data_IF_867154987690
#
_entry.id   IF_867154987690
#
_cell.length_a   1.000
_cell.length_b   1.000
_cell.length_c   1.000
_cell.angle_alpha   90.00
_cell.angle_beta   90.00
_cell.angle_gamma   90.00
#
_symmetry.space_group_name_H-M   'P 1'
#
loop_
_entity.id
_entity.type
_entity.pdbx_description
1 polymer ?
#
# COMPACT_ATOMS: atom_id res chain seq x y z
N UNK A 1 7.29 -31.47 35.01
CA UNK A 1 6.64 -30.64 35.82
C UNK A 1 6.53 -29.44 34.39
N UNK A 2 5.33 -29.38 33.87
CA UNK A 2 4.68 -28.87 32.52
C UNK A 2 3.74 -27.36 33.34
N UNK A 3 4.14 -26.48 32.78
CA UNK A 3 3.23 -25.58 32.92
C UNK A 3 3.00 -24.58 34.69
N UNK A 4 4.56 -24.99 35.04
CA UNK A 4 4.32 -23.44 36.36
C UNK A 4 3.76 -22.04 35.62
N UNK A 5 2.54 -21.59 35.79
CA UNK A 5 1.83 -20.58 35.35
C UNK A 5 3.17 -19.16 35.63
N UNK A 6 3.52 -17.90 34.83
CA UNK A 6 4.68 -17.14 34.78
C UNK A 6 4.20 -16.49 36.24
N UNK A 7 5.48 -15.89 36.94
CA UNK A 7 5.27 -14.57 37.57
C UNK A 7 4.30 -13.69 37.29
N UNK A 8 3.43 -13.16 38.29
CA UNK A 8 2.71 -11.91 37.92
C UNK A 8 3.45 -11.13 38.00
N UNK A 9 5.15 -10.97 38.03
CA UNK A 9 5.86 -9.52 37.39
C UNK A 9 6.04 -9.94 36.22
N UNK A 10 6.46 -11.09 35.99
CA UNK A 10 6.54 -11.70 34.59
C UNK A 10 5.28 -10.84 33.67
N UNK A 11 4.12 -11.75 34.11
CA UNK A 11 2.98 -11.41 33.19
C UNK A 11 2.97 -9.08 33.52
N UNK A 12 3.03 -8.82 34.39
CA UNK A 12 3.06 -7.35 34.06
C UNK A 12 3.95 -6.63 33.21
N UNK A 13 5.19 -7.35 33.61
CA UNK A 13 6.72 -6.72 32.73
C UNK A 13 5.92 -7.15 31.14
N UNK A 14 5.61 -8.08 30.92
CA UNK A 14 5.16 -8.28 29.71
C UNK A 14 4.12 -7.24 29.17
N UNK A 15 3.28 -7.27 29.60
CA UNK A 15 1.85 -5.83 29.26
C UNK A 15 2.90 -4.69 29.04
N UNK A 16 3.73 -4.21 30.08
CA UNK A 16 3.86 -3.14 30.17
C UNK A 16 4.86 -2.78 29.16
N UNK A 17 5.86 -3.75 28.36
CA UNK A 17 6.58 -4.16 26.99
C UNK A 17 5.86 -3.89 25.88
N UNK A 18 5.12 -4.90 25.91
CA UNK A 18 3.71 -4.23 24.75
C UNK A 18 2.60 -3.35 24.79
N UNK A 19 2.34 -2.43 26.12
CA UNK A 19 2.08 -1.17 25.63
C UNK A 19 2.90 -0.22 25.14
N UNK A 20 4.27 -0.26 25.64
CA UNK A 20 5.10 0.69 25.01
C UNK A 20 5.87 0.70 23.62
N UNK A 21 5.58 -0.90 23.46
CA UNK A 21 6.17 -1.18 21.79
C UNK A 21 4.94 -0.61 20.78
N UNK A 22 3.59 -0.84 21.63
CA UNK A 22 2.36 -0.42 20.64
C UNK A 22 1.68 0.67 20.96
N UNK A 23 2.49 1.91 21.56
CA UNK A 23 1.85 3.16 21.31
C UNK A 23 1.78 3.75 20.44
N UNK A 24 0.80 5.07 19.98
CA UNK A 24 0.68 5.14 19.70
C UNK A 24 1.83 6.36 18.23
N UNK A 25 2.80 6.85 19.43
CA UNK A 25 3.77 7.09 18.84
C UNK A 25 5.24 6.17 18.47
N UNK A 26 4.90 4.88 18.92
CA UNK A 26 5.85 3.65 18.11
C UNK A 26 5.51 3.56 16.98
N UNK A 27 3.83 3.23 16.45
CA UNK A 27 3.36 3.00 15.45
C UNK A 27 3.05 3.73 14.24
N UNK A 28 3.31 5.10 15.05
CA UNK A 28 3.25 6.42 14.06
C UNK A 28 3.80 5.88 12.67
N UNK A 29 3.07 5.95 11.49
CA UNK A 29 3.77 5.80 10.13
C UNK A 29 4.36 7.12 9.78
N UNK A 30 4.90 6.85 9.01
CA UNK A 30 5.91 8.43 8.16
C UNK A 30 6.42 7.31 6.91
N UNK A 31 6.12 8.01 5.76
CA UNK A 31 6.91 8.25 4.64
C UNK A 31 7.94 8.55 4.39
N UNK A 32 9.44 7.54 3.49
CA UNK A 32 10.51 8.10 3.23
C UNK A 32 9.87 9.59 2.16
N UNK A 33 10.88 10.48 1.87
CA UNK A 33 10.91 11.58 1.06
C UNK A 33 11.74 11.17 -0.33
N UNK A 34 12.53 9.83 -0.40
CA UNK A 34 12.86 9.78 -1.31
C UNK A 34 12.65 8.48 -1.98
N UNK A 35 12.40 7.60 -1.96
CA UNK A 35 11.42 6.41 -2.29
C UNK A 35 9.74 6.22 -1.92
N UNK A 36 9.40 7.08 -1.04
CA UNK A 36 8.23 7.17 -0.83
C UNK A 36 7.57 5.71 0.00
N UNK A 37 8.39 5.14 0.65
CA UNK A 37 8.03 4.09 0.76
C UNK A 37 7.67 4.27 2.11
N UNK A 38 6.25 3.44 2.81
CA UNK A 38 6.01 4.03 4.02
C UNK A 38 6.07 3.17 5.33
N UNK A 39 6.43 3.12 6.16
CA UNK A 39 7.31 2.41 7.40
C UNK A 39 7.04 3.29 8.76
N UNK A 40 7.62 2.76 10.08
CA UNK A 40 7.05 3.69 11.41
C UNK A 40 7.75 4.90 11.64
N UNK A 41 7.56 6.14 11.96
CA UNK A 41 8.43 6.97 11.93
C UNK A 41 9.69 6.62 12.69
N UNK A 42 9.85 5.86 13.96
CA UNK A 42 10.59 5.34 14.09
C UNK A 42 12.04 5.00 13.45
N UNK A 43 11.83 4.70 12.34
CA UNK A 43 12.65 3.77 11.69
C UNK A 43 13.23 5.30 10.25
N UNK A 44 12.69 6.32 10.26
CA UNK A 44 12.77 7.19 9.65
C UNK A 44 13.61 8.34 10.11
N UNK A 45 14.64 9.03 9.83
CA UNK A 45 15.51 9.67 10.02
C UNK A 45 15.47 10.99 8.95
N UNK A 46 15.24 12.47 10.25
CA UNK A 46 14.59 13.48 9.91
C UNK A 46 15.80 14.11 9.94
N UNK A 47 16.40 14.41 8.30
CA UNK A 47 17.55 14.95 8.30
C UNK A 47 17.19 16.55 7.20
N UNK A 48 17.74 17.86 8.06
CA UNK A 48 17.84 19.28 6.97
C UNK A 48 18.16 18.41 5.30
N UNK A 49 17.20 19.35 5.03
CA UNK A 49 17.26 19.25 3.16
C UNK A 49 18.80 20.07 2.98
N UNK A 50 19.21 20.67 3.50
CA UNK A 50 20.88 21.27 3.04
C UNK A 50 22.03 20.15 3.42
N UNK A 51 21.36 19.11 3.99
CA UNK A 51 22.35 18.50 4.84
C UNK A 51 22.38 16.87 4.46
N UNK A 52 21.55 16.77 3.30
CA UNK A 52 21.08 15.62 2.40
C UNK A 52 22.15 15.47 1.99
N UNK A 53 23.05 14.31 2.10
CA UNK A 53 24.65 13.43 1.43
C UNK A 53 24.23 13.22 -0.23
N UNK A 54 24.90 14.13 -1.23
CA UNK A 54 24.60 14.19 -2.39
C UNK A 54 23.40 13.85 -3.37
N UNK A 55 22.70 15.21 -2.28
CA UNK A 55 21.22 15.31 -2.89
C UNK A 55 21.23 15.86 -4.35
N UNK A 56 22.02 16.17 -5.31
CA UNK A 56 22.04 15.93 -6.69
C UNK A 56 21.48 15.11 -7.50
N UNK A 57 22.11 13.81 -7.55
CA UNK A 57 21.98 12.78 -8.03
C UNK A 57 19.89 12.30 -7.71
N UNK A 58 19.20 13.25 -7.03
CA UNK A 58 18.00 12.95 -6.55
C UNK A 58 17.40 14.06 -7.39
N UNK A 59 17.88 14.82 -8.42
CA UNK A 59 17.40 15.23 -9.84
C UNK A 59 16.99 14.66 -10.73
N UNK A 60 15.57 14.64 -11.17
CA UNK A 60 15.29 13.36 -12.44
C UNK A 60 16.21 13.91 -13.86
N UNK A 61 16.14 13.32 -14.29
CA UNK A 61 17.54 13.46 -15.84
C UNK A 61 16.04 13.87 -16.80
N UNK A 62 14.55 13.14 -16.78
CA UNK A 62 13.60 13.53 -17.70
C UNK A 62 12.68 14.39 -16.65
N UNK A 63 12.33 15.36 -17.32
CA UNK A 63 10.81 16.02 -16.44
C UNK A 63 9.84 15.51 -17.08
N UNK A 64 8.42 15.12 -16.44
CA UNK A 64 7.47 15.58 -16.84
C UNK A 64 6.79 16.63 -16.10
N UNK A 65 5.28 17.39 -16.82
CA UNK A 65 4.65 18.44 -16.28
C UNK A 65 3.86 18.44 -15.22
N UNK A 66 3.81 17.23 -14.30
CA UNK A 66 3.10 16.91 -13.02
C UNK A 66 4.32 16.45 -11.69
N UNK A 67 5.51 16.91 -12.49
CA UNK A 67 6.79 16.17 -10.92
C UNK A 67 6.29 17.55 -10.16
N UNK A 68 6.29 17.34 -8.81
CA UNK A 68 6.62 18.48 -8.15
C UNK A 68 7.68 17.98 -7.32
N UNK A 69 8.39 19.64 -7.99
CA UNK A 69 10.34 19.30 -7.49
C UNK A 69 10.46 20.50 -6.26
N UNK A 70 10.99 19.23 -5.29
CA UNK A 70 11.27 20.51 -3.89
C UNK A 70 12.94 20.71 -4.32
N UNK A 71 13.42 22.31 -4.98
CA UNK A 71 14.51 22.49 -5.02
C UNK A 71 15.44 21.63 -6.42
N UNK A 72 14.43 21.18 -6.92
CA UNK A 72 15.08 20.65 -8.50
C UNK A 72 15.36 19.09 -7.96
N UNK A 73 15.29 18.46 -6.73
CA UNK A 73 15.15 17.14 -7.02
C UNK A 73 13.52 16.51 -6.80
N UNK A 74 13.10 15.14 -7.28
CA UNK A 74 12.28 14.54 -7.06
C UNK A 74 11.69 13.57 -6.17
N UNK A 75 11.37 14.38 -4.81
CA UNK A 75 10.68 14.04 -3.23
C UNK A 75 9.66 13.64 -3.39
N UNK A 76 9.11 12.63 -2.68
CA UNK A 76 7.73 12.46 -2.12
C UNK A 76 7.35 13.85 -1.01
N UNK A 77 6.47 14.65 -1.10
CA UNK A 77 5.68 15.88 -0.59
C UNK A 77 5.67 15.07 1.04
N UNK A 78 4.83 13.79 1.27
CA UNK A 78 4.25 13.27 2.35
C UNK A 78 5.43 13.30 3.35
N UNK A 79 7.14 12.76 2.82
CA UNK A 79 8.04 12.53 3.70
C UNK A 79 9.32 14.07 3.83
N UNK A 80 8.44 15.40 3.67
CA UNK A 80 9.17 16.58 4.06
C UNK A 80 8.37 16.91 4.81
N UNK A 81 9.02 17.94 5.80
CA UNK A 81 7.89 18.63 6.74
C UNK A 81 9.20 19.62 7.32
N UNK A 82 8.18 21.00 6.84
CA UNK A 82 8.48 22.50 6.59
C UNK A 82 8.15 23.01 7.69
N UNK A 83 9.55 23.99 8.43
CA UNK A 83 8.88 24.47 10.00
C UNK A 83 9.58 25.57 10.02
N UNK A 84 8.93 26.23 9.57
CA UNK A 84 9.24 28.26 9.44
C UNK A 84 9.77 28.05 7.70
N UNK A 85 11.62 28.19 7.56
CA UNK A 85 12.33 28.32 7.04
C UNK A 85 12.95 27.54 6.30
N UNK A 86 13.36 25.84 7.05
CA UNK A 86 13.68 25.05 7.37
C UNK A 86 13.05 23.97 6.72
N UNK A 87 13.70 23.18 6.01
CA UNK A 87 12.52 21.96 5.00
C UNK A 87 13.45 20.72 5.74
N UNK A 88 12.61 20.19 6.08
CA UNK A 88 13.54 18.76 6.81
C UNK A 88 12.65 17.09 5.83
N UNK A 89 13.55 16.69 5.46
CA UNK A 89 12.96 14.98 4.92
C UNK A 89 13.26 14.15 5.60
N UNK A 90 12.18 12.68 5.64
CA UNK A 90 12.32 11.90 6.62
C UNK A 90 12.68 10.69 5.24
N UNK A 91 13.60 9.99 6.04
CA UNK A 91 14.57 9.36 4.77
C UNK A 91 14.73 7.59 5.63
N UNK A 92 14.71 6.94 4.85
CA UNK A 92 14.48 5.68 5.62
C UNK A 92 16.30 5.06 5.51
N UNK A 93 16.69 3.84 6.13
CA UNK A 93 17.82 3.94 6.16
C UNK A 93 18.69 3.21 5.20
N UNK A 94 17.56 2.26 4.34
CA UNK A 94 18.25 2.43 3.21
C UNK A 94 18.42 3.32 2.01
N UNK A 95 18.01 4.37 1.75
CA UNK A 95 17.63 5.73 1.11
C UNK A 95 19.51 6.47 1.57
N UNK A 96 18.85 6.06 2.89
CA UNK A 96 20.33 7.48 2.99
C UNK A 96 21.61 6.64 3.71
N UNK A 97 21.71 5.09 3.46
CA UNK A 97 23.15 4.13 3.09
C UNK A 97 23.46 4.84 1.50
N UNK A 98 23.25 4.51 1.14
CA UNK A 98 23.16 4.56 -0.55
C UNK A 98 23.48 6.39 -0.89
N UNK A 99 22.45 7.25 -0.57
CA UNK A 99 23.00 8.24 -0.87
C UNK A 99 24.58 9.07 0.25
N UNK A 100 24.64 8.37 1.05
CA UNK A 100 26.28 8.35 1.65
C UNK A 100 27.56 7.47 0.73
N UNK A 101 26.61 6.78 0.27
CA UNK A 101 27.93 6.27 -0.98
C UNK A 101 27.97 6.39 -2.29
N UNK A 102 26.95 8.06 -2.48
CA UNK A 102 26.98 8.82 -3.84
C UNK A 102 26.45 7.55 -4.69
N UNK A 103 25.55 7.12 -4.49
CA UNK A 103 24.15 6.40 -5.46
C UNK A 103 23.57 6.44 -5.60
N UNK A 104 21.96 6.39 -6.75
CA UNK A 104 21.05 6.61 -6.27
C UNK A 104 20.49 5.50 -5.88
N UNK A 105 19.60 5.74 -4.95
CA UNK A 105 18.91 4.52 -4.36
C UNK A 105 17.68 3.32 -5.14
N UNK A 106 17.93 2.48 -5.29
CA UNK A 106 17.06 1.34 -5.98
C UNK A 106 15.41 1.60 -6.28
N UNK A 107 15.37 2.37 -5.21
CA UNK A 107 13.75 2.49 -4.99
C UNK A 107 13.27 3.58 -5.22
N UNK A 108 14.46 5.29 -5.48
CA UNK A 108 14.04 6.43 -5.47
C UNK A 108 13.55 6.58 -6.63
N UNK A 109 12.18 7.45 -6.69
CA UNK A 109 11.56 8.18 -7.60
C UNK A 109 12.13 8.67 -8.49
N UNK A 110 13.65 9.22 -8.84
CA UNK A 110 14.07 9.23 -9.58
C UNK A 110 14.80 8.09 -10.96
N UNK A 111 14.25 7.19 -10.24
CA UNK A 111 14.51 5.64 -11.14
C UNK A 111 13.45 5.34 -11.43
N UNK A 112 12.51 5.94 -11.91
CA UNK A 112 11.76 6.18 -12.97
C UNK A 112 10.63 4.92 -11.92
N UNK A 113 10.74 5.10 -10.58
CA UNK A 113 9.69 4.49 -9.38
C UNK A 113 8.62 5.38 -9.15
N UNK A 114 8.46 6.98 -10.03
CA UNK A 114 7.28 7.71 -9.20
C UNK A 114 6.15 7.61 -10.49
N UNK A 115 5.47 7.56 -9.46
CA UNK A 115 3.78 7.26 -10.43
C UNK A 115 2.88 8.65 -10.21
N UNK A 116 3.38 9.37 -9.45
CA UNK A 116 2.25 11.07 -9.14
C UNK A 116 1.39 10.19 -8.34
N UNK A 117 0.02 11.49 -8.40
CA UNK A 117 -0.94 11.54 -7.94
C UNK A 117 -1.91 11.08 -8.50
N UNK A 118 -3.18 10.45 -8.02
CA UNK A 118 -3.98 9.67 -8.65
C UNK A 118 -4.80 10.75 -9.32
N UNK A 119 -5.17 10.95 -10.49
CA UNK A 119 -5.89 11.82 -11.15
C UNK A 119 -7.54 11.78 -10.45
N UNK A 120 -8.25 12.88 -10.35
CA UNK A 120 -9.47 12.99 -9.64
C UNK A 120 -10.31 12.33 -10.53
N UNK A 121 -10.15 11.98 -11.56
CA UNK A 121 -11.11 11.22 -12.02
C UNK A 121 -11.05 9.60 -12.32
N UNK A 122 -9.91 9.53 -11.90
CA UNK A 122 -9.65 7.76 -11.68
C UNK A 122 -9.81 7.26 -10.09
N UNK A 123 -9.76 8.88 -9.15
CA UNK A 123 -10.19 8.60 -7.97
C UNK A 123 -11.47 8.55 -7.14
N UNK A 124 -12.30 9.32 -8.08
CA UNK A 124 -13.57 9.25 -8.03
C UNK A 124 -14.94 7.61 -8.64
N UNK A 125 -14.02 6.93 -9.35
CA UNK A 125 -14.38 5.72 -9.71
C UNK A 125 -14.78 4.82 -8.61
N UNK A 126 -15.64 3.71 -9.01
CA UNK A 126 -16.00 2.71 -7.86
C UNK A 126 -15.26 2.01 -8.39
N UNK A 127 -14.67 0.37 -7.27
CA UNK A 127 -14.22 -0.83 -7.55
C UNK A 127 -14.46 -1.12 -8.68
N UNK A 128 -15.91 -1.34 -9.27
CA UNK A 128 -16.55 -2.26 -10.64
C UNK A 128 -15.62 -1.33 -11.76
N UNK A 129 -15.64 -0.27 -11.70
CA UNK A 129 -15.76 1.22 -13.10
C UNK A 129 -14.04 0.73 -12.69
N UNK A 130 -13.13 0.30 -11.75
CA UNK A 130 -11.61 0.57 -11.93
C UNK A 130 -11.51 -0.64 -12.38
N UNK A 131 -11.79 -1.57 -12.41
CA UNK A 131 -11.55 -2.94 -12.83
C UNK A 131 -11.78 -3.29 -14.54
N UNK A 132 -13.18 -2.21 -14.81
CA UNK A 132 -13.20 -2.10 -16.26
C UNK A 132 -11.97 -1.13 -16.67
N UNK A 133 -11.72 0.07 -15.95
CA UNK A 133 -10.37 0.29 -16.61
C UNK A 133 -8.89 0.11 -17.02
N UNK A 134 -8.22 -0.91 -16.00
CA UNK A 134 -7.20 -1.04 -15.28
C UNK A 134 -6.81 -2.29 -16.52
N UNK A 135 -5.40 -1.92 -17.16
CA UNK A 135 -4.72 -2.77 -18.16
C UNK A 135 -4.35 -4.24 -17.45
N UNK A 136 -4.12 -4.36 -15.95
CA UNK A 136 -3.86 -5.49 -15.38
C UNK A 136 -4.83 -5.82 -14.04
N UNK A 137 -5.38 -6.65 -13.83
CA UNK A 137 -5.84 -6.76 -12.59
C UNK A 137 -4.80 -8.08 -11.86
N UNK A 138 -4.64 -7.62 -10.68
CA UNK A 138 -3.66 -8.90 -9.55
C UNK A 138 -5.21 -9.43 -9.18
N UNK A 139 -4.97 -11.06 -9.12
CA UNK A 139 -5.71 -11.89 -8.31
C UNK A 139 -5.15 -12.52 -7.32
N UNK A 140 -5.73 -12.90 -6.13
CA UNK A 140 -5.36 -13.94 -4.83
C UNK A 140 -6.29 -14.59 -4.59
N UNK A 141 -6.10 -15.83 -3.80
CA UNK A 141 -7.38 -16.80 -2.99
C UNK A 141 -6.47 -16.19 -2.09
N UNK A 142 -8.25 -15.83 -1.19
CA UNK A 142 -8.51 -15.25 0.11
C UNK A 142 -8.66 -16.41 0.23
N UNK A 143 -8.42 -17.02 1.56
CA UNK A 143 -9.55 -18.86 2.56
C UNK A 143 -9.23 -17.93 3.80
N UNK A 144 -10.99 -18.16 4.61
CA UNK A 144 -10.81 -17.87 5.53
C UNK A 144 -10.71 -19.23 6.42
N UNK A 145 -9.41 -18.94 7.71
CA UNK A 145 -9.16 -19.90 8.24
C UNK A 145 -9.97 -20.36 9.35
N UNK A 146 -10.79 -21.05 9.54
CA UNK A 146 -11.10 -22.06 10.71
C UNK A 146 -10.42 -22.85 11.51
N UNK A 147 -10.92 -22.37 12.69
CA UNK A 147 -10.02 -24.02 14.13
C UNK A 147 -10.84 -24.70 13.92
N UNK A 148 -10.41 -25.91 13.77
CA UNK A 148 -11.58 -27.13 13.17
C UNK A 148 -11.03 -27.85 14.95
N UNK A 149 -12.23 -27.57 15.58
CA UNK A 149 -13.04 -27.75 16.59
C UNK A 149 -13.49 -29.64 16.78
N UNK A 150 -13.54 -30.04 17.52
CA UNK A 150 -13.74 -31.75 17.63
C UNK A 150 -15.17 -31.08 17.95
N UNK A 151 -16.14 -31.42 17.28
CA UNK A 151 -17.72 -31.18 17.29
C UNK A 151 -18.49 -30.02 16.87
N UNK A 152 -18.00 -29.23 16.73
CA UNK A 152 -18.52 -27.75 16.41
C UNK A 152 -19.21 -28.04 14.70
N UNK A 153 -20.68 -27.71 15.10
CA UNK A 153 -21.34 -27.34 13.87
C UNK A 153 -21.45 -26.31 12.63
N UNK A 154 -21.77 -25.63 13.37
CA UNK A 154 -21.67 -23.81 13.16
C UNK A 154 -20.29 -23.61 12.72
N UNK A 155 -20.40 -22.49 11.44
CA UNK A 155 -19.18 -21.82 11.20
C UNK A 155 -19.27 -20.40 11.66
N UNK A 156 -19.12 -19.98 12.73
CA UNK A 156 -18.95 -18.84 12.83
C UNK A 156 -17.81 -17.79 12.23
N UNK A 157 -18.45 -17.39 10.89
CA UNK A 157 -17.31 -16.14 9.90
C UNK A 157 -17.23 -15.50 10.81
N UNK A 158 -17.71 -15.04 11.65
CA UNK A 158 -16.97 -13.48 13.04
C UNK A 158 -16.16 -13.38 13.45
N UNK A 159 -14.63 -13.06 12.91
CA UNK A 159 -13.65 -13.06 13.80
C UNK A 159 -12.58 -14.49 13.43
N UNK A 160 -13.07 -15.16 12.18
CA UNK A 160 -11.60 -15.69 11.64
C UNK A 160 -10.78 -14.84 10.66
N UNK A 161 -9.86 -15.64 11.39
CA UNK A 161 -8.37 -15.46 10.13
C UNK A 161 -8.30 -15.11 8.85
N UNK A 162 -8.06 -14.66 7.82
CA UNK A 162 -8.32 -14.71 6.34
C UNK A 162 -6.67 -15.20 6.30
N UNK A 163 -6.23 -16.12 5.17
CA UNK A 163 -5.06 -16.64 4.77
C UNK A 163 -5.04 -16.80 3.17
N UNK A 164 -3.82 -16.26 2.55
CA UNK A 164 -3.73 -15.97 1.46
C UNK A 164 -3.10 -17.77 0.62
N UNK A 165 -3.96 -18.01 -0.23
CA UNK A 165 -3.26 -19.81 -0.52
C UNK A 165 -2.99 -19.25 -1.97
N UNK A 166 -1.68 -19.64 -1.86
CA UNK A 166 -0.60 -19.79 -3.57
C UNK A 166 0.01 -18.39 -4.00
N UNK A 167 0.18 -18.02 -4.96
CA UNK A 167 0.47 -16.33 -5.35
C UNK A 167 -0.18 -15.71 -5.97
N UNK A 168 -0.04 -14.27 -5.79
CA UNK A 168 -1.04 -13.41 -6.34
C UNK A 168 -0.66 -13.62 -8.21
N UNK A 169 -1.56 -13.53 -8.73
CA UNK A 169 -1.80 -13.57 -10.61
C UNK A 169 -1.75 -12.47 -11.05
N UNK A 170 -1.17 -12.02 -11.81
CA UNK A 170 -2.07 -10.99 -12.65
C UNK A 170 -2.54 -11.17 -14.33
N UNK A 171 -3.33 -10.73 -14.32
CA UNK A 171 -4.49 -11.19 -15.59
C UNK A 171 -4.29 -9.60 -16.36
N UNK A 172 -3.94 -9.39 -17.84
CA UNK A 172 -4.34 -8.50 -18.93
C UNK A 172 -5.57 -8.52 -18.96
N UNK A 173 -6.67 -7.38 -18.49
CA UNK A 173 -7.62 -6.92 -19.38
C UNK A 173 -7.91 -6.28 -20.63
N UNK A 174 -8.82 -7.02 -21.03
CA UNK A 174 -9.48 -7.23 -22.45
C UNK A 174 -9.90 -5.56 -22.97
N UNK A 175 -9.36 -4.58 -22.44
CA UNK A 175 -10.32 -2.80 -22.80
C UNK A 175 -10.48 -2.97 -24.27
N UNK A 176 -9.90 -3.09 -24.57
CA UNK A 176 -10.37 -3.04 -26.08
C UNK A 176 -11.63 -3.48 -26.63
N UNK A 177 -12.03 -4.73 -26.10
CA UNK A 177 -13.32 -5.32 -26.55
C UNK A 177 -14.40 -5.34 -25.28
N UNK A 178 -13.93 -4.75 -24.39
CA UNK A 178 -15.17 -4.20 -23.44
C UNK A 178 -15.43 -2.93 -24.08
N UNK A 179 -14.55 -2.10 -24.31
CA UNK A 179 -15.05 -0.79 -25.10
C UNK A 179 -16.04 -0.73 -26.40
N UNK A 180 -15.59 -2.16 -27.32
CA UNK A 180 -16.43 -2.23 -28.51
C UNK A 180 -17.69 -2.76 -28.37
N UNK A 181 -17.74 -3.56 -26.76
CA UNK A 181 -18.75 -3.95 -26.65
C UNK A 181 -19.95 -2.77 -25.99
N UNK A 182 -19.51 -1.73 -25.35
CA UNK A 182 -19.93 -0.30 -24.84
C UNK A 182 -20.53 0.76 -26.13
N UNK A 183 -21.68 1.10 -26.08
CA UNK A 183 -21.59 1.91 -27.34
C UNK A 183 -20.65 3.38 -26.89
N UNK A 184 -19.66 3.16 -27.80
CA UNK A 184 -19.08 4.76 -28.34
C UNK A 184 -19.18 6.07 -27.70
N UNK A 185 -20.49 6.35 -27.74
CA UNK A 185 -20.89 7.40 -27.43
C UNK A 185 -21.33 7.36 -26.02
N UNK A 186 -21.65 6.79 -25.01
CA UNK A 186 -21.96 6.85 -23.79
C UNK A 186 -20.82 6.48 -22.90
N UNK A 187 -20.05 7.20 -22.25
CA UNK A 187 -18.97 6.68 -21.41
C UNK A 187 -19.18 7.64 -20.01
N UNK A 188 -19.47 7.22 -19.31
CA UNK A 188 -19.31 5.82 -18.24
C UNK A 188 -20.58 4.72 -18.96
N UNK A 189 -20.80 3.68 -18.92
CA UNK A 189 -21.99 2.69 -19.31
C UNK A 189 -22.87 2.82 -18.45
N UNK A 190 -24.55 3.11 -18.69
CA UNK A 190 -25.45 3.20 -18.01
C UNK A 190 -24.96 1.95 -17.01
N UNK A 191 -25.73 2.28 -15.77
CA UNK A 191 -25.67 0.86 -14.42
C UNK A 191 -26.54 -0.50 -15.34
N UNK A 192 -27.71 -0.16 -16.36
CA UNK A 192 -27.90 -1.43 -16.84
C UNK A 192 -27.15 -2.19 -17.60
N UNK A 193 -26.48 -1.16 -18.18
CA UNK A 193 -25.29 -1.76 -19.00
C UNK A 193 -23.74 -2.98 -18.33
N UNK A 194 -23.29 -2.43 -17.04
CA UNK A 194 -22.24 -2.83 -16.37
C UNK A 194 -23.21 -3.83 -15.59
N UNK A 195 -24.67 -3.62 -15.36
CA UNK A 195 -24.99 -5.12 -14.59
C UNK A 195 -25.60 -6.14 -15.61
N UNK A 196 -25.01 -5.89 -16.89
CA UNK A 196 -25.73 -6.72 -18.11
C UNK A 196 -23.70 -7.74 -18.39
N UNK A 197 -23.28 -7.13 -18.34
CA UNK A 197 -21.30 -7.03 -18.90
C UNK A 197 -20.92 -7.84 -17.22
N UNK A 198 -21.24 -7.73 -16.67
CA UNK A 198 -20.27 -7.81 -15.22
C UNK A 198 -21.11 -9.02 -14.69
N UNK A 199 -20.30 -10.34 -14.65
CA UNK A 199 -20.84 -11.75 -14.29
C UNK A 199 -20.11 -11.47 -12.66
N UNK A 200 -20.50 -11.92 -11.55
CA UNK A 200 -20.29 -12.12 -10.68
C UNK A 200 -20.55 -13.92 -10.13
N UNK A 201 -19.59 -14.38 -9.67
CA UNK A 201 -19.28 -15.97 -9.42
C UNK A 201 -18.84 -16.03 -8.12
N UNK A 202 -20.10 -16.35 -7.36
CA UNK A 202 -19.44 -16.69 -5.70
C UNK A 202 -19.75 -18.53 -5.63
N UNK A 203 -18.19 -18.54 -5.28
CA UNK A 203 -18.27 -20.40 -5.32
C UNK A 203 -17.94 -20.32 -3.43
N UNK A 204 -18.66 -21.11 -3.31
CA UNK A 204 -19.06 -21.02 -1.51
C UNK A 204 -19.10 -22.60 -1.33
N UNK A 205 -18.93 -23.35 -0.25
CA UNK A 205 -19.09 -24.97 -0.28
C UNK A 205 -20.06 -25.51 0.02
N UNK A 206 -21.27 -24.74 0.28
CA UNK A 206 -22.30 -25.07 -0.11
C UNK A 206 -23.67 -23.86 -0.56
N UNK A 207 -24.52 -24.15 -1.47
CA UNK A 207 -25.74 -23.10 -1.91
C UNK A 207 -25.12 -21.96 -2.34
N UNK A 208 -25.21 -21.95 -3.93
CA UNK A 208 -25.49 -20.74 -4.86
C UNK A 208 -26.56 -19.98 -3.63
N UNK A 209 -26.47 -18.79 -3.77
CA UNK A 209 -27.82 -17.98 -2.98
C UNK A 209 -28.61 -18.15 -4.45
N UNK A 210 -30.07 -18.19 -3.88
CA UNK A 210 -31.02 -18.52 -5.07
C UNK A 210 -31.34 -16.78 -5.57
#
# INVERSE_FOLDING_TARGET
MFLTPPLKETIENCIINFIDKTSNEVVAGATCGVCAADGFKRERKEVDLDDLPNKDILRPKSFHKAHSLTEGMLLEESGIVTSGNSKRIKVCSGCKHELKLGRVPKQALVNGMWIGKVPMELAMLTLPERVLVVKCFPAAYIVKLFLKQKGAKTWASAGCNSGMRGNVSTYCSNVEDIANLVDPIVMPPSPAVLTATIGFTIIGPHNLPE
#
